data_IF_281697306476
#
_entry.id   IF_281697306476
#
_cell.length_a   1.000
_cell.length_b   1.000
_cell.length_c   1.000
_cell.angle_alpha   90.00
_cell.angle_beta   90.00
_cell.angle_gamma   90.00
#
_symmetry.space_group_name_H-M   'P 1'
#
loop_
_entity.id
_entity.type
_entity.pdbx_description
1 polymer ?
#
# COMPACT_ATOMS: atom_id res chain seq x y z
N UNK A 1 -50.55 15.96 -39.68
CA UNK A 1 -49.97 16.65 -38.24
C UNK A 1 -49.75 15.73 -37.24
N UNK A 2 -50.08 14.12 -37.24
CA UNK A 2 -50.14 13.38 -35.89
C UNK A 2 -49.35 12.43 -35.95
N UNK A 3 -48.36 11.90 -37.42
CA UNK A 3 -47.58 11.58 -37.38
C UNK A 3 -46.03 11.89 -37.53
N UNK A 4 -45.35 13.17 -37.74
CA UNK A 4 -44.30 13.85 -37.00
C UNK A 4 -44.12 14.12 -35.53
N UNK A 5 -45.31 13.50 -34.99
CA UNK A 5 -45.04 14.45 -33.13
C UNK A 5 -44.78 12.79 -33.14
N UNK A 6 -45.12 11.81 -33.40
CA UNK A 6 -44.89 10.14 -32.89
C UNK A 6 -43.17 10.30 -33.19
N UNK A 7 -42.71 10.85 -34.61
CA UNK A 7 -40.94 10.54 -34.55
C UNK A 7 -40.02 11.12 -33.55
N UNK A 8 -40.48 12.73 -33.52
CA UNK A 8 -39.60 13.20 -32.66
C UNK A 8 -39.98 13.19 -31.26
N UNK A 9 -41.22 12.30 -30.75
CA UNK A 9 -41.07 11.60 -29.33
C UNK A 9 -40.24 10.41 -29.20
N UNK A 10 -39.90 9.63 -30.24
CA UNK A 10 -39.18 8.46 -30.50
C UNK A 10 -37.67 8.97 -30.64
N UNK A 11 -37.50 9.96 -31.21
CA UNK A 11 -36.13 10.42 -31.32
C UNK A 11 -35.34 10.99 -29.52
N UNK A 12 -36.31 11.58 -28.85
CA UNK A 12 -36.07 12.41 -28.14
C UNK A 12 -35.66 11.11 -26.62
N UNK A 13 -36.90 10.10 -26.56
CA UNK A 13 -36.75 8.86 -25.81
C UNK A 13 -35.40 7.88 -26.07
N UNK A 14 -35.01 7.75 -27.47
CA UNK A 14 -33.48 7.06 -27.22
C UNK A 14 -32.48 7.88 -27.03
N UNK A 15 -32.41 9.48 -27.53
CA UNK A 15 -31.43 10.29 -26.63
C UNK A 15 -31.16 9.88 -25.00
N UNK A 16 -32.03 9.55 -24.83
CA UNK A 16 -32.15 9.74 -23.47
C UNK A 16 -32.12 8.93 -22.58
N UNK A 17 -32.63 7.43 -23.01
CA UNK A 17 -32.18 6.15 -22.84
C UNK A 17 -30.69 6.62 -22.91
N UNK A 18 -30.22 6.41 -23.89
CA UNK A 18 -28.26 6.14 -24.05
C UNK A 18 -28.15 6.91 -23.43
N UNK A 19 -28.06 8.25 -22.95
CA UNK A 19 -27.59 9.36 -22.24
C UNK A 19 -27.83 8.91 -20.43
N UNK A 20 -28.72 7.73 -20.25
CA UNK A 20 -29.19 7.13 -19.06
C UNK A 20 -28.20 5.95 -19.05
N UNK A 21 -27.81 5.31 -20.35
CA UNK A 21 -26.90 3.84 -20.05
C UNK A 21 -25.34 4.22 -20.20
N UNK A 22 -24.62 5.31 -20.78
CA UNK A 22 -23.61 5.80 -20.62
C UNK A 22 -23.42 6.15 -19.41
N UNK A 23 -24.27 6.94 -19.02
CA UNK A 23 -24.39 6.96 -16.89
C UNK A 23 -24.16 6.33 -16.26
N UNK A 24 -24.75 5.09 -16.86
CA UNK A 24 -24.62 3.72 -15.99
C UNK A 24 -23.54 3.01 -15.91
N UNK A 25 -23.37 2.99 -17.33
CA UNK A 25 -21.98 2.04 -17.61
C UNK A 25 -20.55 3.30 -16.74
N UNK A 26 -20.48 4.29 -17.24
CA UNK A 26 -19.51 5.45 -15.84
C UNK A 26 -19.57 4.95 -14.63
N UNK A 27 -20.81 5.06 -13.94
CA UNK A 27 -20.82 4.19 -12.34
C UNK A 27 -20.66 2.83 -12.29
N UNK A 28 -20.50 1.86 -12.99
CA UNK A 28 -20.14 0.41 -13.21
C UNK A 28 -18.42 0.82 -13.23
N UNK A 29 -17.72 1.39 -14.19
CA UNK A 29 -16.62 1.84 -14.13
C UNK A 29 -15.46 2.08 -13.14
N UNK A 30 -16.40 3.23 -12.23
CA UNK A 30 -16.23 3.55 -11.32
C UNK A 30 -16.16 3.05 -9.71
N UNK A 31 -17.24 2.19 -10.14
CA UNK A 31 -17.64 1.34 -8.93
C UNK A 31 -16.55 0.01 -8.99
N UNK A 32 -16.27 -0.46 -10.10
CA UNK A 32 -15.21 -1.60 -10.07
C UNK A 32 -13.67 -1.76 -10.03
N UNK A 33 -13.37 0.24 -10.07
CA UNK A 33 -11.90 0.73 -9.21
C UNK A 33 -12.08 1.05 -7.77
N UNK A 34 -13.63 1.07 -7.40
CA UNK A 34 -13.33 1.02 -5.76
C UNK A 34 -14.39 -0.48 -5.64
N UNK A 35 -13.55 -1.19 -5.77
CA UNK A 35 -13.11 -2.87 -4.91
C UNK A 35 -12.03 -2.09 -4.36
N UNK A 36 -12.84 -2.00 -3.32
CA UNK A 36 -11.44 -1.23 -1.50
C UNK A 36 -11.26 -2.32 -1.58
N UNK A 37 -10.19 -2.85 -2.12
CA UNK A 37 -9.61 -3.68 -1.19
C UNK A 37 -8.40 -2.90 0.02
N UNK A 38 -9.75 -2.99 1.09
CA UNK A 38 -9.49 -2.28 2.24
C UNK A 38 -7.96 -2.98 3.04
N UNK A 39 -6.93 -3.07 2.50
CA UNK A 39 -6.00 -3.55 3.19
C UNK A 39 -6.02 -2.81 4.25
N UNK A 40 -5.90 -3.79 5.90
CA UNK A 40 -6.26 -3.19 7.16
C UNK A 40 -4.23 -2.25 7.09
N UNK A 41 -4.35 -1.23 8.06
CA UNK A 41 -3.18 -0.87 8.43
C UNK A 41 -3.18 -0.63 10.18
N UNK A 42 -1.97 -0.97 10.13
CA UNK A 42 -1.58 -1.49 11.79
C UNK A 42 -1.41 -0.09 12.21
N UNK A 43 -0.73 -0.01 13.71
CA UNK A 43 -0.73 1.21 14.56
C UNK A 43 1.03 1.72 14.38
N UNK A 44 1.27 2.35 13.67
CA UNK A 44 3.30 2.26 13.23
C UNK A 44 3.79 2.30 14.65
N UNK A 45 4.96 2.22 14.60
CA UNK A 45 5.71 1.73 15.78
C UNK A 45 6.69 2.51 15.57
N UNK A 46 7.82 3.19 16.33
CA UNK A 46 8.98 3.72 16.66
C UNK A 46 9.79 3.16 17.25
N UNK A 47 11.52 2.96 16.81
CA UNK A 47 12.48 3.03 17.10
C UNK A 47 13.94 3.20 17.24
N UNK A 48 14.50 3.73 18.15
CA UNK A 48 15.80 4.45 17.89
C UNK A 48 16.77 3.38 17.76
N UNK A 49 17.52 3.60 16.26
CA UNK A 49 18.70 2.50 16.09
C UNK A 49 20.21 3.43 16.53
N UNK A 50 20.41 3.08 16.85
CA UNK A 50 21.42 4.36 17.15
C UNK A 50 21.41 5.93 16.98
N UNK A 51 21.78 6.72 16.30
CA UNK A 51 21.31 8.01 16.13
C UNK A 51 20.34 8.06 15.21
N UNK A 52 19.25 7.41 14.64
CA UNK A 52 18.54 7.50 14.09
C UNK A 52 17.46 7.20 14.54
N UNK A 53 16.07 7.59 14.50
CA UNK A 53 14.39 7.41 14.73
C UNK A 53 13.90 6.63 13.74
N UNK A 54 13.92 5.44 13.65
CA UNK A 54 12.53 4.79 12.46
C UNK A 54 10.97 4.37 12.94
N UNK A 55 10.40 5.01 12.22
CA UNK A 55 8.99 4.68 12.05
C UNK A 55 8.55 4.05 11.76
N UNK A 56 7.58 3.33 11.21
CA UNK A 56 7.16 1.97 10.25
C UNK A 56 5.95 1.29 11.02
N UNK A 57 5.44 2.40 9.50
CA UNK A 57 3.68 1.87 9.62
C UNK A 57 3.53 0.99 8.55
N UNK A 58 2.85 0.10 9.09
CA UNK A 58 2.06 -1.14 7.93
C UNK A 58 1.09 -0.93 7.07
N UNK A 59 0.58 -0.82 5.83
CA UNK A 59 -0.86 -0.30 5.49
C UNK A 59 -1.57 -0.70 4.68
N UNK A 60 -0.80 -2.42 4.01
CA UNK A 60 -1.59 -3.44 3.25
C UNK A 60 -1.42 -4.73 3.75
N UNK A 61 -1.19 -5.07 5.04
CA UNK A 61 -1.08 -6.52 5.54
C UNK A 61 -2.17 -7.75 5.31
N UNK A 62 -3.10 -7.37 4.99
CA UNK A 62 -4.18 -8.34 4.87
C UNK A 62 -4.86 -8.70 3.49
N UNK A 63 -4.25 -7.49 2.55
CA UNK A 63 -4.74 -7.36 1.12
C UNK A 63 -4.46 -8.93 0.51
N UNK A 64 -5.05 -9.66 -0.31
CA UNK A 64 -4.11 -10.77 -1.38
C UNK A 64 -3.40 -10.30 -1.69
N UNK A 65 -2.79 -9.57 -1.60
CA UNK A 65 -1.52 -8.40 -2.73
C UNK A 65 -0.47 -8.37 -1.94
N UNK A 66 0.58 -7.80 -2.34
CA UNK A 66 1.65 -7.38 -1.88
C UNK A 66 1.55 -6.63 -0.08
N UNK A 67 2.47 -6.93 0.89
CA UNK A 67 3.00 -6.05 2.22
C UNK A 67 3.41 -4.69 1.78
N UNK A 68 2.96 -3.56 2.21
CA UNK A 68 3.81 -2.38 1.96
C UNK A 68 3.99 -1.86 3.17
N UNK A 69 5.26 -1.60 3.97
CA UNK A 69 5.46 -1.21 5.25
C UNK A 69 6.64 0.83 4.72
N UNK A 70 6.01 1.65 4.95
CA UNK A 70 6.31 3.24 4.74
C UNK A 70 7.05 3.07 6.07
N UNK A 71 8.33 3.32 6.02
CA UNK A 71 9.48 3.70 6.82
C UNK A 71 9.70 5.56 6.81
N UNK A 72 9.63 5.94 7.42
CA UNK A 72 9.66 7.48 7.55
C UNK A 72 11.60 7.25 9.21
N UNK A 73 12.48 7.53 8.61
CA UNK A 73 13.97 8.01 9.36
C UNK A 73 14.18 8.94 9.64
N UNK A 74 14.70 9.58 10.35
CA UNK A 74 14.96 10.82 11.18
C UNK A 74 16.21 10.46 11.88
N UNK A 75 17.47 11.86 11.78
CA UNK A 75 18.67 11.83 11.90
C UNK A 75 19.30 13.11 11.78
N UNK A 76 19.93 13.67 12.66
CA UNK A 76 21.05 14.67 12.19
C UNK A 76 22.69 14.01 12.34
N UNK A 77 22.86 13.64 12.12
CA UNK A 77 24.22 12.79 12.20
C UNK A 77 24.89 11.57 11.50
N UNK A 78 23.91 10.42 11.11
CA UNK A 78 24.08 9.77 10.19
C UNK A 78 23.68 9.49 8.91
N UNK A 79 24.21 9.51 7.67
CA UNK A 79 24.16 9.39 6.14
C UNK A 79 22.63 7.99 6.20
N UNK A 80 21.92 8.19 5.67
CA UNK A 80 20.75 7.37 5.62
C UNK A 80 20.63 6.56 4.07
N UNK A 81 22.15 6.19 3.63
CA UNK A 81 22.65 5.46 1.79
C UNK A 81 22.34 4.03 1.95
N UNK A 82 21.70 3.52 2.98
CA UNK A 82 21.59 1.93 2.75
C UNK A 82 20.63 1.24 1.98
N UNK A 83 21.19 0.20 1.45
CA UNK A 83 20.20 -0.55 0.93
C UNK A 83 19.26 -1.09 1.40
N UNK A 84 17.95 -0.42 1.62
CA UNK A 84 16.82 -1.05 2.15
C UNK A 84 16.41 -2.08 1.56
N UNK A 85 16.64 -2.88 0.40
CA UNK A 85 16.36 -4.51 0.19
C UNK A 85 16.95 -5.42 0.90
N UNK A 86 18.86 -4.90 1.04
CA UNK A 86 19.22 -6.15 1.48
C UNK A 86 19.11 -6.08 3.07
N UNK A 87 18.53 -4.82 3.73
CA UNK A 87 18.94 -4.63 4.96
C UNK A 87 17.65 -4.69 5.98
N UNK A 88 16.34 -5.24 5.23
CA UNK A 88 15.17 -5.84 5.50
C UNK A 88 14.57 -7.19 5.35
N UNK A 89 14.09 -7.57 6.20
CA UNK A 89 13.41 -9.09 6.25
C UNK A 89 12.02 -8.93 6.75
N UNK A 90 11.12 -9.86 6.46
CA UNK A 90 9.76 -9.64 6.74
C UNK A 90 9.71 -11.13 7.13
N UNK A 91 9.45 -11.75 8.55
CA UNK A 91 9.13 -12.55 8.95
C UNK A 91 7.72 -13.04 9.31
N UNK A 92 6.81 -14.02 9.26
CA UNK A 92 5.38 -14.73 9.72
C UNK A 92 5.50 -15.74 11.04
N UNK A 93 4.46 -16.01 11.50
CA UNK A 93 4.44 -16.65 12.76
C UNK A 93 4.60 -18.16 12.20
N UNK A 94 4.18 -18.51 11.23
CA UNK A 94 4.70 -19.83 10.62
C UNK A 94 6.11 -19.84 10.67
N UNK A 95 6.89 -19.04 10.41
CA UNK A 95 8.34 -19.10 10.71
C UNK A 95 9.25 -19.00 8.99
N UNK A 96 7.86 -18.71 7.86
CA UNK A 96 8.10 -17.84 6.61
C UNK A 96 9.63 -16.49 6.75
N UNK A 97 10.34 -16.16 5.46
CA UNK A 97 11.04 -15.18 5.89
C UNK A 97 11.03 -14.56 3.69
N UNK A 98 10.46 -13.52 4.09
CA UNK A 98 10.48 -12.62 2.85
C UNK A 98 11.24 -11.61 2.89
N UNK A 99 12.34 -11.71 1.55
CA UNK A 99 12.91 -9.99 0.80
C UNK A 99 11.69 -9.20 0.30
N UNK A 100 12.26 -7.97 0.34
CA UNK A 100 11.75 -6.66 -0.17
C UNK A 100 11.49 -7.25 -1.39
N UNK A 101 10.79 -7.05 -2.03
CA UNK A 101 10.18 -6.37 -3.89
C UNK A 101 10.96 -5.83 -4.18
N UNK A 102 10.35 -4.45 -3.62
CA UNK A 102 10.64 -3.23 -3.68
C UNK A 102 11.36 -1.89 -2.76
N UNK A 103 11.74 -0.70 -3.16
CA UNK A 103 12.28 0.38 -2.42
C UNK A 103 11.97 1.40 -2.86
N UNK A 104 11.08 2.43 -2.03
CA UNK A 104 10.55 3.79 -3.27
C UNK A 104 11.13 4.85 -2.55
N UNK A 105 11.45 5.02 -1.32
CA UNK A 105 11.95 5.85 -0.93
C UNK A 105 13.43 6.74 -1.74
N UNK A 106 14.03 7.67 -0.87
CA UNK A 106 14.89 8.22 -1.58
C UNK A 106 16.20 7.32 -1.06
N UNK A 107 17.68 7.72 -1.52
CA UNK A 107 19.09 7.13 -1.10
C UNK A 107 19.74 7.85 -0.42
N UNK A 108 19.81 8.19 0.82
CA UNK A 108 20.56 9.13 1.10
C UNK A 108 19.86 10.32 2.09
N UNK A 109 20.58 11.16 2.72
CA UNK A 109 19.91 11.95 3.45
C UNK A 109 20.29 12.19 4.73
N UNK A 110 19.14 12.82 5.55
CA UNK A 110 19.40 12.84 6.99
C UNK A 110 17.93 12.62 6.94
N UNK A 111 16.73 13.01 6.31
CA UNK A 111 15.53 12.47 7.05
C UNK A 111 14.79 11.80 5.45
N UNK A 112 14.72 10.40 5.74
CA UNK A 112 14.02 9.95 4.43
C UNK A 112 12.52 8.95 5.13
N UNK A 113 11.78 9.13 3.88
CA UNK A 113 10.62 8.58 3.40
C UNK A 113 10.47 7.58 2.78
N UNK A 114 9.88 6.32 2.77
CA UNK A 114 9.84 5.13 1.35
C UNK A 114 8.78 4.28 1.66
N UNK A 115 8.65 3.51 0.65
CA UNK A 115 7.62 2.17 0.93
C UNK A 115 8.77 0.86 0.57
N UNK A 116 8.77 0.25 1.70
CA UNK A 116 9.24 -1.33 1.12
C UNK A 116 8.19 -2.35 1.34
N UNK A 117 8.18 -2.71 0.20
CA UNK A 117 7.49 -4.04 -0.47
C UNK A 117 7.73 -4.93 -0.61
N UNK A 118 6.84 -6.46 -0.05
CA UNK A 118 6.85 -7.42 0.38
C UNK A 118 5.93 -8.54 -0.53
N UNK A 119 6.16 -9.40 -0.78
CA UNK A 119 4.92 -10.62 -1.20
C UNK A 119 3.93 -10.80 -0.44
N UNK A 120 2.91 -11.58 -1.14
CA UNK A 120 1.98 -11.89 0.16
C UNK A 120 1.85 -12.27 0.92
N UNK A 121 1.58 -12.61 2.38
CA UNK A 121 1.37 -13.67 3.31
C UNK A 121 0.62 -15.17 2.82
N UNK A 122 1.42 -15.75 3.54
CA UNK A 122 0.50 -17.13 3.79
C UNK A 122 -0.86 -17.43 4.23
N UNK A 123 -2.10 -18.25 4.05
CA UNK A 123 -3.00 -17.36 4.56
C UNK A 123 -2.96 -17.99 5.85
N UNK A 124 -3.41 -17.45 6.88
CA UNK A 124 -3.87 -17.40 8.26
C UNK A 124 -2.93 -16.89 8.95
N UNK A 125 -1.69 -16.31 8.52
CA UNK A 125 -0.63 -15.76 9.78
C UNK A 125 -1.78 -14.05 10.34
N UNK A 126 -1.14 -14.71 11.86
CA UNK A 126 -1.92 -13.51 13.27
C UNK A 126 -0.55 -12.58 13.64
N UNK A 127 0.90 -13.27 13.09
CA UNK A 127 1.74 -12.37 13.67
C UNK A 127 2.99 -12.18 12.21
N UNK A 128 3.16 -10.90 12.44
CA UNK A 128 4.56 -10.88 11.42
C UNK A 128 5.69 -9.77 12.09
N UNK A 129 6.47 -9.95 11.60
CA UNK A 129 7.73 -9.16 12.46
C UNK A 129 8.62 -8.80 10.83
N UNK A 130 8.71 -7.19 11.05
CA UNK A 130 9.88 -6.74 10.26
C UNK A 130 11.21 -6.54 10.99
N UNK A 131 12.10 -6.98 9.95
CA UNK A 131 13.71 -6.94 10.73
C UNK A 131 14.14 -5.77 10.06
N UNK A 132 14.82 -4.81 10.32
CA UNK A 132 15.87 -3.90 9.85
C UNK A 132 17.64 -3.75 10.53
N UNK A 133 18.43 -4.44 9.84
CA UNK A 133 19.43 -4.54 10.09
C UNK A 133 20.66 -3.64 9.29
N UNK A 134 21.67 -3.46 10.65
CA UNK A 134 22.86 -2.35 10.21
C UNK A 134 22.77 -0.70 9.87
N UNK A 135 21.20 -0.66 10.26
CA UNK A 135 21.00 1.20 10.18
C UNK A 135 21.82 1.73 11.66
N UNK A 136 22.44 2.16 11.59
CA UNK A 136 23.82 2.82 12.37
C UNK A 136 24.15 1.72 13.27
N UNK A 137 24.93 0.26 12.22
CA UNK A 137 25.14 -0.77 12.72
C UNK A 137 24.42 -1.32 13.99
N UNK A 138 22.70 -1.05 13.91
CA UNK A 138 22.15 -1.67 14.96
C UNK A 138 21.17 -2.54 14.37
N UNK A 139 20.47 -3.08 15.24
CA UNK A 139 19.13 -4.19 14.53
C UNK A 139 18.17 -3.78 15.31
N UNK A 140 16.76 -3.66 14.89
CA UNK A 140 15.34 -3.69 14.99
C UNK A 140 14.31 -4.55 14.45
N UNK A 141 13.36 -5.10 15.37
CA UNK A 141 12.47 -6.17 15.22
C UNK A 141 11.09 -5.15 15.53
N UNK A 142 10.24 -5.14 14.41
CA UNK A 142 8.95 -4.44 14.52
C UNK A 142 8.13 -5.98 14.34
N UNK A 143 7.11 -6.00 15.63
CA UNK A 143 6.28 -6.79 15.78
C UNK A 143 4.43 -6.07 15.27
N UNK A 144 3.59 -6.52 14.48
CA UNK A 144 2.39 -6.64 14.96
C UNK A 144 1.56 -8.08 15.13
N UNK A 145 0.62 -7.94 15.46
CA UNK A 145 -0.58 -8.93 15.69
C UNK A 145 -1.42 -8.30 14.68
N UNK A 146 -1.73 -9.27 13.33
CA UNK A 146 -2.63 -8.84 12.56
C UNK A 146 -4.05 -9.71 12.19
#
# INVERSE_FOLDING_TARGET
>A
MKKAFLILTGLTLLLLVGLLAVELNRQNKEKSLQVVDSGLSYEPKSMQMGEVEVKVTPTYVKSRREIIFTLDLNTHTVDLTYDYKKIASLREDAGNVYAPISWTGETGGHHLSGKLAFGKLSAGVKKIMLKLSGIDNKEANFEWDI
#
